data_IF_309551164675
#
_entry.id   IF_309551164675
#
_cell.length_a   1.000
_cell.length_b   1.000
_cell.length_c   1.000
_cell.angle_alpha   90.00
_cell.angle_beta   90.00
_cell.angle_gamma   90.00
#
_symmetry.space_group_name_H-M   'P 1'
#
loop_
_entity.id
_entity.type
_entity.pdbx_description
1 polymer ?
#
# COMPACT_ATOMS: atom_id res chain seq x y z
N UNK A 1 19.40 9.17 -6.94
CA UNK A 1 17.83 8.79 -7.24
C UNK A 1 17.26 8.10 -6.14
N UNK A 2 16.28 8.23 -5.35
CA UNK A 2 15.63 7.40 -3.71
C UNK A 2 15.06 6.60 -4.40
N UNK A 3 15.08 5.37 -4.04
CA UNK A 3 14.21 3.97 -4.17
C UNK A 3 13.10 3.81 -2.98
N UNK A 4 11.99 3.78 -3.66
CA UNK A 4 10.97 3.27 -2.34
C UNK A 4 10.37 1.44 -2.64
N UNK A 5 10.51 0.67 -1.82
CA UNK A 5 9.77 -0.40 -2.08
C UNK A 5 8.55 -0.58 -2.00
N UNK A 6 7.79 -1.47 -2.32
CA UNK A 6 6.49 -1.82 -2.48
C UNK A 6 5.54 -1.22 -1.73
N UNK A 7 4.88 -0.18 -1.39
CA UNK A 7 3.76 -0.66 -0.55
C UNK A 7 2.82 -1.27 -0.37
N UNK A 8 2.79 -2.01 1.08
CA UNK A 8 2.08 -3.14 1.43
C UNK A 8 1.19 -2.39 2.32
N UNK A 9 0.26 -3.55 3.03
CA UNK A 9 -0.82 -2.94 4.31
C UNK A 9 -0.29 -2.21 5.07
N UNK A 10 0.90 -2.23 5.69
CA UNK A 10 2.17 -1.46 6.89
C UNK A 10 2.91 -0.28 6.33
N UNK A 11 2.20 0.07 5.19
CA UNK A 11 2.68 1.15 4.66
C UNK A 11 2.47 2.28 5.72
N UNK A 12 1.34 2.84 5.15
CA UNK A 12 1.31 4.03 6.08
C UNK A 12 1.63 3.62 7.63
N UNK A 13 1.43 2.65 8.70
CA UNK A 13 1.95 2.70 9.75
C UNK A 13 3.35 2.72 9.33
N UNK A 14 4.38 2.31 8.59
CA UNK A 14 5.90 2.92 8.40
C UNK A 14 6.33 4.44 8.24
N UNK A 15 5.47 4.56 7.44
CA UNK A 15 5.56 6.44 7.26
C UNK A 15 5.25 7.61 8.58
N UNK A 16 4.29 6.63 9.48
CA UNK A 16 3.62 7.76 10.08
C UNK A 16 4.09 7.15 11.45
N UNK A 17 3.75 7.83 12.68
CA UNK A 17 3.60 7.93 14.16
C UNK A 17 5.16 6.65 14.32
N UNK A 18 5.71 5.85 15.19
CA UNK A 18 6.49 5.35 15.52
C UNK A 18 7.10 4.16 14.45
N UNK A 19 6.47 4.32 13.38
CA UNK A 19 7.15 3.33 12.33
C UNK A 19 7.05 1.75 12.81
N UNK A 20 6.45 1.24 13.74
CA UNK A 20 5.86 0.09 13.82
C UNK A 20 4.47 -0.64 13.34
N UNK A 21 5.02 -1.40 12.90
CA UNK A 21 3.24 -2.20 12.36
C UNK A 21 2.45 -2.49 13.20
N UNK A 22 0.97 -1.96 12.98
CA UNK A 22 0.04 -2.06 13.84
C UNK A 22 -0.63 -3.23 13.84
N UNK A 23 -1.15 -3.68 14.99
CA UNK A 23 -2.55 -4.48 14.56
C UNK A 23 -3.16 -4.53 13.30
N UNK A 24 -3.01 -6.20 12.68
CA UNK A 24 -3.83 -5.82 11.61
C UNK A 24 -5.81 -5.43 11.73
N UNK A 25 -6.24 -5.57 12.89
CA UNK A 25 -7.57 -5.24 13.05
C UNK A 25 -7.43 -3.06 13.10
N UNK A 26 -6.06 -2.92 13.32
CA UNK A 26 -6.10 -1.35 13.29
C UNK A 26 -5.51 -1.09 11.78
N UNK A 27 -4.74 -2.06 11.02
CA UNK A 27 -4.11 -1.74 9.67
C UNK A 27 -4.94 -2.11 8.80
N UNK A 28 -6.28 -1.66 8.60
CA UNK A 28 -7.50 -1.82 7.66
C UNK A 28 -8.27 -3.20 7.41
N UNK A 29 -7.74 -3.78 8.69
CA UNK A 29 -8.40 -4.93 8.46
C UNK A 29 -8.69 -6.39 7.60
N UNK A 30 -7.77 -6.25 6.98
CA UNK A 30 -7.43 -6.79 5.69
C UNK A 30 -6.37 -8.14 5.85
N UNK A 31 -6.08 -9.16 5.19
CA UNK A 31 -5.11 -10.47 5.53
C UNK A 31 -5.02 -10.62 3.85
N UNK A 32 -3.95 -10.67 3.09
CA UNK A 32 -3.14 -11.23 1.93
C UNK A 32 -3.10 -12.94 2.48
N UNK A 33 -3.14 -12.69 3.38
CA UNK A 33 -3.18 -14.93 3.91
C UNK A 33 -4.49 -15.57 3.54
N UNK A 34 -5.35 -14.51 4.05
CA UNK A 34 -7.02 -14.96 3.97
C UNK A 34 -7.81 -14.69 3.00
N UNK A 35 -6.62 -13.83 1.82
CA UNK A 35 -7.29 -13.60 0.16
C UNK A 35 -6.46 -14.78 -0.46
N UNK A 36 -5.17 -15.39 -0.27
CA UNK A 36 -4.53 -16.53 -0.87
C UNK A 36 -5.01 -17.76 -0.60
N UNK A 37 -5.60 -17.89 0.78
CA UNK A 37 -6.53 -18.92 1.32
C UNK A 37 -7.60 -19.21 0.77
N UNK A 38 -8.87 -18.62 0.64
CA UNK A 38 -10.18 -18.01 -0.30
C UNK A 38 -10.20 -16.55 -0.84
N UNK A 39 -10.12 -16.30 -2.07
CA UNK A 39 -10.33 -15.19 -2.48
C UNK A 39 -11.36 -14.76 -2.80
N UNK A 40 -12.62 -16.07 -2.68
CA UNK A 40 -13.85 -15.50 -3.36
C UNK A 40 -14.63 -15.72 -1.50
N UNK A 41 -14.05 -15.51 -0.44
CA UNK A 41 -14.73 -15.36 0.90
C UNK A 41 -15.90 -13.85 1.41
N UNK A 42 -16.79 -14.66 1.44
CA UNK A 42 -17.98 -13.63 1.42
C UNK A 42 -17.84 -12.63 2.78
N UNK A 43 -16.53 -12.56 3.34
CA UNK A 43 -16.55 -11.59 4.43
C UNK A 43 -15.71 -10.34 3.91
N UNK A 44 -15.88 -10.25 2.74
CA UNK A 44 -15.37 -8.92 1.65
C UNK A 44 -13.52 -8.44 1.90
N UNK A 45 -12.96 -9.46 2.45
CA UNK A 45 -11.76 -9.37 2.59
C UNK A 45 -11.15 -9.29 1.09
N UNK A 46 -11.44 -9.42 0.23
CA UNK A 46 -10.66 -9.32 -1.17
C UNK A 46 -10.79 -8.06 -1.74
N UNK A 47 -12.20 -7.35 -1.57
CA UNK A 47 -12.10 -5.74 -2.07
C UNK A 47 -11.99 -4.83 -1.33
N UNK A 48 -11.44 -5.55 0.54
CA UNK A 48 -11.17 -4.26 1.66
C UNK A 48 -9.48 -4.47 1.26
N UNK A 49 -8.95 -5.67 0.98
CA UNK A 49 -7.57 -5.43 0.69
C UNK A 49 -6.75 -4.66 -0.17
N UNK A 50 -7.73 -4.82 -1.26
CA UNK A 50 -7.54 -3.88 -2.70
C UNK A 50 -7.83 -2.28 -2.76
N UNK A 51 -8.48 -2.12 -1.80
CA UNK A 51 -8.69 -0.66 -1.55
C UNK A 51 -8.03 -0.55 -0.57
N UNK A 52 -7.47 -1.05 0.38
CA UNK A 52 -6.41 -0.76 1.44
C UNK A 52 -5.20 -0.27 0.87
N UNK A 53 -4.26 -1.37 -0.01
CA UNK A 53 -3.42 -1.52 -0.96
C UNK A 53 -3.34 -0.08 -2.19
N UNK A 54 -4.68 -0.04 -2.40
CA UNK A 54 -4.71 1.23 -3.72
C UNK A 54 -4.16 2.37 -2.53
N UNK A 55 -5.03 2.49 -1.49
CA UNK A 55 -4.87 3.75 -0.75
C UNK A 55 -2.94 3.81 -0.22
N UNK A 56 -2.49 2.51 0.77
CA UNK A 56 -1.27 2.34 0.59
C UNK A 56 -0.55 3.00 -0.39
N UNK A 57 -0.63 2.70 -1.78
CA UNK A 57 0.33 3.05 -2.82
C UNK A 57 0.12 4.85 -3.27
N UNK A 58 -1.62 5.18 -3.18
CA UNK A 58 -1.76 6.58 -3.79
C UNK A 58 -0.56 7.51 -2.06
N UNK A 59 -0.80 7.09 -1.18
CA UNK A 59 0.55 7.87 -0.07
C UNK A 59 1.63 7.61 -0.42
N UNK A 60 2.30 6.67 -1.02
CA UNK A 60 3.26 6.43 -1.43
C UNK A 60 4.01 6.89 -2.75
N UNK A 61 2.80 7.46 -3.51
CA UNK A 61 3.02 8.16 -4.82
C UNK A 61 2.91 9.59 -4.41
N UNK A 62 2.25 9.60 -3.42
CA UNK A 62 2.47 11.27 -2.61
C UNK A 62 3.73 11.86 -1.81
N UNK A 63 4.15 10.83 -1.04
CA UNK A 63 5.99 10.83 -0.42
C UNK A 63 6.59 11.30 -1.63
N UNK A 64 6.52 10.35 -2.62
CA UNK A 64 7.59 10.16 -3.50
C UNK A 64 7.50 11.60 -4.52
N UNK A 65 6.14 12.01 -4.97
CA UNK A 65 6.13 13.16 -5.60
C UNK A 65 6.68 14.56 -4.33
N UNK A 66 6.59 14.74 -3.15
CA UNK A 66 7.17 15.31 -2.45
C UNK A 66 8.48 15.72 -1.70
N UNK A 67 8.96 14.55 -2.33
CA UNK A 67 10.33 14.17 -2.17
C UNK A 67 11.08 15.12 -3.73
N UNK A 68 10.52 14.64 -4.77
CA UNK A 68 10.67 15.00 -5.59
C UNK A 68 10.59 16.26 -6.11
N UNK A 69 9.78 16.97 -5.87
CA UNK A 69 9.30 18.04 -5.77
C UNK A 69 10.48 19.40 -4.95
N UNK A 70 10.70 18.57 -3.76
CA UNK A 70 11.29 19.27 -2.53
C UNK A 70 12.84 18.99 -2.72
N UNK A 71 13.51 18.31 -3.13
CA UNK A 71 14.77 17.76 -3.34
C UNK A 71 15.13 18.16 -4.44
N UNK A 72 14.11 18.12 -5.60
CA UNK A 72 14.91 17.58 -7.30
C UNK A 72 15.99 16.34 -7.30
N UNK A 73 15.74 15.22 -6.85
CA UNK A 73 15.93 13.96 -6.87
C UNK A 73 14.99 13.27 -7.44
N UNK A 74 15.71 12.42 -8.21
CA UNK A 74 14.89 11.53 -8.86
C UNK A 74 14.39 10.29 -8.20
N UNK A 75 13.35 9.84 -8.30
CA UNK A 75 12.66 8.74 -7.38
C UNK A 75 12.02 7.23 -8.02
N UNK A 76 12.75 6.43 -7.77
CA UNK A 76 11.77 4.81 -8.22
C UNK A 76 10.86 4.40 -7.52
N UNK A 77 9.89 4.17 -8.05
CA UNK A 77 8.45 3.15 -7.16
C UNK A 77 8.69 1.80 -7.76
N UNK A 78 8.33 1.30 -6.45
CA UNK A 78 7.81 -0.56 -7.08
C UNK A 78 6.67 -0.66 -7.72
N UNK A 79 5.73 -0.70 -8.31
CA UNK A 79 4.25 -0.69 -8.68
C UNK A 79 4.04 0.93 -8.66
N UNK A 80 3.44 1.46 -9.37
CA UNK A 80 2.46 2.68 -8.97
C UNK A 80 1.05 2.37 -8.84
N UNK A 81 0.33 3.29 -8.29
CA UNK A 81 -0.98 3.51 -8.61
C UNK A 81 -1.55 2.88 -10.28
N UNK A 82 -1.06 3.50 -10.95
CA UNK A 82 -1.61 3.34 -12.39
C UNK A 82 -1.37 1.97 -12.81
N UNK A 83 -0.55 1.01 -12.02
CA UNK A 83 -0.27 -0.25 -12.17
C UNK A 83 -1.13 -1.08 -11.16
N UNK A 84 -2.18 -0.94 -10.82
CA UNK A 84 -3.43 -0.87 -9.55
C UNK A 84 -4.56 -1.71 -10.44
N UNK A 85 -4.82 -1.69 -11.00
CA UNK A 85 -6.07 -1.99 -11.86
C UNK A 85 -6.01 -3.29 -12.59
N UNK A 86 -5.11 -3.34 -12.31
CA UNK A 86 -5.05 -5.07 -13.66
C UNK A 86 -5.31 -6.35 -12.36
N UNK A 87 -5.23 -5.94 -11.16
CA UNK A 87 -5.56 -6.53 -9.96
C UNK A 87 -6.78 -6.53 -9.33
N UNK A 88 -7.41 -5.51 -9.81
CA UNK A 88 -8.91 -5.35 -9.86
C UNK A 88 -10.08 -6.17 -10.29
N UNK A 89 -10.38 -7.45 -9.83
CA UNK A 89 -11.29 -8.40 -10.89
C UNK A 89 -12.37 -9.15 -9.83
#
# INVERSE_FOLDING_TARGET
MKHFPEAGIHYADSTTGDGKALDVQLSGNCSLEKFYDNPKSNDGNSYRLQSWLYASRLLQYSDALEHLLSTGQGVVLERSIYSDFVFTQ
#
